data_IF_820040785108
#
_entry.id   IF_820040785108
#
_cell.length_a   1.000
_cell.length_b   1.000
_cell.length_c   1.000
_cell.angle_alpha   90.00
_cell.angle_beta   90.00
_cell.angle_gamma   90.00
#
_symmetry.space_group_name_H-M   'P 1'
#
loop_
_entity.id
_entity.type
_entity.pdbx_description
1 polymer ?
#
# COMPACT_ATOMS: atom_id res chain seq x y z
N UNK A 1 8.80 -3.58 -44.95
CA UNK A 1 9.44 -4.07 -43.13
C UNK A 1 8.58 -3.53 -42.03
N UNK A 2 7.38 -3.85 -41.59
CA UNK A 2 7.01 -3.40 -40.12
C UNK A 2 7.75 -3.81 -39.22
N UNK A 3 8.50 -2.95 -38.67
CA UNK A 3 9.04 -2.43 -36.81
C UNK A 3 8.26 -2.89 -36.33
N UNK A 4 7.81 -4.16 -35.64
CA UNK A 4 7.25 -4.21 -34.45
C UNK A 4 7.99 -3.74 -33.05
N UNK A 5 7.02 -2.61 -32.54
CA UNK A 5 7.38 -1.53 -31.46
C UNK A 5 7.50 -2.47 -30.16
N UNK A 6 8.60 -3.31 -29.54
CA UNK A 6 8.67 -3.84 -28.54
C UNK A 6 8.06 -2.93 -27.36
N UNK A 7 6.71 -3.03 -26.53
CA UNK A 7 6.51 -2.53 -26.08
C UNK A 7 7.31 -3.24 -24.79
N UNK A 8 8.26 -2.69 -24.39
CA UNK A 8 9.24 -3.05 -23.16
C UNK A 8 7.86 -3.12 -22.14
N UNK A 9 7.42 -4.24 -21.69
CA UNK A 9 6.59 -4.49 -20.15
C UNK A 9 6.78 -3.15 -19.74
N UNK A 10 5.99 -2.85 -18.76
CA UNK A 10 6.20 -2.01 -17.31
C UNK A 10 6.27 -3.24 -16.56
N UNK A 11 7.33 -3.09 -16.70
CA UNK A 11 8.34 -4.08 -15.08
C UNK A 11 7.81 -2.59 -14.23
N UNK A 12 6.94 -3.71 -13.28
CA UNK A 12 6.64 -3.06 -11.68
C UNK A 12 7.51 -2.00 -11.30
N UNK A 13 7.09 -1.04 -11.73
CA UNK A 13 8.39 0.27 -11.60
C UNK A 13 8.33 0.34 -10.11
N UNK A 14 8.79 -0.17 -9.27
CA UNK A 14 8.93 0.44 -7.31
C UNK A 14 9.20 1.22 -7.46
N UNK A 15 7.70 1.96 -7.42
CA UNK A 15 7.94 3.38 -6.51
C UNK A 15 8.21 3.79 -5.36
N UNK A 16 8.97 4.77 -4.96
CA UNK A 16 9.12 4.92 -3.39
C UNK A 16 7.94 6.21 -3.54
N UNK A 17 7.17 5.87 -1.97
CA UNK A 17 6.39 7.42 -1.26
C UNK A 17 7.35 6.91 -0.06
N UNK A 18 7.13 8.61 -0.40
CA UNK A 18 7.77 9.37 0.55
C UNK A 18 7.01 10.26 1.28
N UNK A 19 6.37 10.50 2.69
CA UNK A 19 5.93 11.00 3.76
C UNK A 19 6.53 11.64 4.93
N UNK A 20 5.97 12.96 4.91
CA UNK A 20 6.36 13.56 6.30
C UNK A 20 5.25 13.39 6.88
N UNK A 21 5.71 13.06 9.01
CA UNK A 21 4.79 12.72 9.76
C UNK A 21 5.84 13.01 10.67
N UNK A 22 4.95 13.44 12.05
CA UNK A 22 5.56 13.87 13.11
C UNK A 22 6.05 12.67 13.71
N UNK A 23 7.82 13.30 14.53
CA UNK A 23 8.63 12.22 14.98
C UNK A 23 7.72 11.17 15.81
N UNK A 24 7.08 12.13 16.89
CA UNK A 24 6.54 10.88 18.06
C UNK A 24 5.62 9.61 17.03
N UNK A 25 5.08 10.68 16.17
CA UNK A 25 4.25 9.55 15.36
C UNK A 25 4.48 8.57 14.38
N UNK A 26 5.55 8.64 14.01
CA UNK A 26 7.03 7.71 13.35
C UNK A 26 7.19 6.31 14.54
N UNK A 27 7.77 7.14 15.56
CA UNK A 27 8.37 6.18 16.62
C UNK A 27 7.27 5.61 17.22
N UNK A 28 5.98 5.77 17.31
CA UNK A 28 4.81 4.64 17.65
C UNK A 28 4.30 3.84 17.26
N UNK A 29 4.24 4.23 15.70
CA UNK A 29 3.84 3.51 14.79
C UNK A 29 4.92 2.34 14.10
N UNK A 30 6.32 2.61 14.10
CA UNK A 30 7.22 1.62 14.16
C UNK A 30 7.39 0.65 15.66
N UNK A 31 7.25 1.14 16.49
CA UNK A 31 6.84 0.29 17.88
C UNK A 31 6.05 -0.42 17.94
N UNK A 32 4.76 -0.31 17.31
CA UNK A 32 3.52 -0.97 17.60
C UNK A 32 4.12 -1.87 16.23
N UNK A 33 4.64 -1.75 14.84
CA UNK A 33 5.06 -2.51 14.02
C UNK A 33 5.73 -3.91 14.80
N UNK A 34 7.12 -3.36 15.73
CA UNK A 34 7.80 -4.25 15.77
C UNK A 34 6.88 -5.45 17.12
N UNK A 35 5.77 -4.84 18.11
CA UNK A 35 5.15 -5.83 18.64
C UNK A 35 4.52 -6.37 17.85
N UNK A 36 4.42 -6.24 16.40
CA UNK A 36 3.18 -7.25 15.77
C UNK A 36 4.17 -8.32 15.06
N UNK A 37 5.54 -8.41 15.08
CA UNK A 37 6.63 -8.37 14.43
C UNK A 37 6.12 -8.62 12.52
N UNK A 38 5.85 -7.20 12.36
CA UNK A 38 5.65 -6.85 11.09
C UNK A 38 6.70 -5.30 11.14
N UNK A 39 6.70 -5.00 9.51
CA UNK A 39 7.24 -3.85 9.14
C UNK A 39 6.47 -2.99 8.76
N UNK A 40 7.00 -1.61 8.88
CA UNK A 40 5.65 -0.08 8.62
C UNK A 40 5.55 0.15 6.93
N UNK A 41 6.50 -0.86 6.34
CA UNK A 41 6.33 -0.70 5.28
C UNK A 41 5.17 -1.87 4.55
N UNK A 42 5.25 -2.62 5.45
CA UNK A 42 3.91 -4.02 5.16
C UNK A 42 2.53 -3.74 5.37
N UNK A 43 2.69 -2.83 6.72
CA UNK A 43 1.42 -2.22 6.91
C UNK A 43 0.81 -1.39 5.92
N UNK A 44 1.81 -0.37 5.67
CA UNK A 44 1.54 0.89 4.72
C UNK A 44 0.73 0.69 3.52
N UNK A 45 1.38 -0.84 2.80
CA UNK A 45 1.12 -1.21 1.87
C UNK A 45 -0.31 -1.85 1.53
N UNK A 46 0.01 -3.17 3.16
CA UNK A 46 -1.96 -3.59 2.72
C UNK A 46 -2.94 -2.48 3.44
N UNK A 47 -2.29 -1.54 4.13
CA UNK A 47 -3.81 -0.29 4.34
C UNK A 47 -3.64 0.55 2.70
N UNK A 48 -3.32 0.57 2.44
CA UNK A 48 -3.22 1.30 0.80
C UNK A 48 -3.93 0.54 -0.01
N UNK A 49 -3.82 -1.11 -0.12
CA UNK A 49 -4.46 -2.32 -0.53
C UNK A 49 -5.75 -1.98 -0.45
N UNK A 50 -5.96 -2.26 0.83
CA UNK A 50 -7.31 -2.00 2.15
C UNK A 50 -8.12 -0.81 2.07
N UNK A 51 -7.34 0.37 1.58
CA UNK A 51 -8.48 2.32 1.22
C UNK A 51 -8.58 1.91 0.15
N UNK A 52 -7.85 1.10 -1.50
CA UNK A 52 -8.33 1.00 -2.44
C UNK A 52 -9.45 -0.15 -2.85
N UNK A 53 -9.76 -0.94 -2.03
CA UNK A 53 -10.92 -1.82 -2.59
C UNK A 53 -12.07 -0.78 -2.42
N UNK A 54 -13.04 -1.14 -3.42
CA UNK A 54 -14.37 -0.52 -3.24
C UNK A 54 -15.04 -0.65 -1.83
N UNK A 55 -15.98 0.03 -1.75
CA UNK A 55 -17.00 -0.15 -0.35
C UNK A 55 -18.01 -0.06 -1.46
N UNK A 56 -17.58 -1.68 -1.40
CA UNK A 56 -18.79 -2.55 -2.29
C UNK A 56 -19.63 -2.77 -1.26
N UNK A 57 -20.26 -1.68 -0.04
CA UNK A 57 -21.26 -2.13 0.62
C UNK A 57 -21.86 -0.81 0.94
N UNK A 58 -23.18 -0.45 0.07
CA UNK A 58 -24.54 -0.05 0.75
C UNK A 58 -24.95 -0.98 1.56
N UNK A 59 -25.62 -1.01 2.69
CA UNK A 59 -26.81 -1.85 2.58
C UNK A 59 -26.72 -3.30 3.48
N UNK A 60 -27.43 -3.23 4.73
CA UNK A 60 -28.31 -4.35 5.55
C UNK A 60 -27.97 -5.86 4.96
N UNK A 61 -27.58 -6.78 5.42
CA UNK A 61 -28.06 -8.28 5.61
C UNK A 61 -28.66 -8.85 7.31
N UNK A 62 -29.59 -8.74 7.52
CA UNK A 62 -29.49 -9.03 9.07
C UNK A 62 -28.97 -10.13 9.96
N UNK A 63 -28.14 -10.80 11.11
CA UNK A 63 -28.65 -11.66 12.12
C UNK A 63 -27.92 -11.00 13.48
#
# INVERSE_FOLDING_TARGET
MVGKKKKKGDEDKECKLVVRIEKGLRDAFVDRCRDLDTTASREVRRFIRSFLKPVDQEGEDGR
#
